data_IF_661103230713
#
_entry.id   IF_661103230713
#
_cell.length_a   1.000
_cell.length_b   1.000
_cell.length_c   1.000
_cell.angle_alpha   90.00
_cell.angle_beta   90.00
_cell.angle_gamma   90.00
#
_symmetry.space_group_name_H-M   'P 1'
#
loop_
_entity.id
_entity.type
_entity.pdbx_description
1 polymer ?
#
# COMPACT_ATOMS: atom_id res chain seq x y z
N UNK A 1 -27.26 -6.01 -26.85
CA UNK A 1 -26.24 -7.56 -27.39
C UNK A 1 -25.40 -8.46 -25.44
N UNK A 2 -25.03 -9.24 -25.67
CA UNK A 2 -24.20 -10.21 -24.51
C UNK A 2 -23.18 -8.91 -23.83
N UNK A 3 -22.35 -8.05 -24.93
CA UNK A 3 -21.48 -7.03 -24.24
C UNK A 3 -22.53 -5.86 -23.78
N UNK A 4 -23.43 -5.46 -24.18
CA UNK A 4 -23.86 -4.28 -23.62
C UNK A 4 -24.01 -4.34 -21.97
N UNK A 5 -24.20 -5.93 -21.47
CA UNK A 5 -24.92 -6.36 -19.94
C UNK A 5 -23.46 -6.50 -19.25
N UNK A 6 -22.10 -7.19 -19.72
CA UNK A 6 -21.18 -7.22 -19.63
C UNK A 6 -20.16 -5.90 -19.40
N UNK A 7 -20.69 -5.19 -20.24
CA UNK A 7 -19.92 -3.62 -20.21
C UNK A 7 -20.26 -2.66 -18.93
N UNK A 8 -22.21 -2.81 -18.40
CA UNK A 8 -22.54 -2.50 -17.53
C UNK A 8 -22.00 -2.42 -16.13
N UNK A 9 -21.77 -3.87 -16.13
CA UNK A 9 -21.42 -4.47 -14.89
C UNK A 9 -20.05 -3.83 -14.68
N UNK A 10 -18.97 -4.13 -15.92
CA UNK A 10 -17.87 -3.89 -15.54
C UNK A 10 -17.44 -2.02 -15.80
N UNK A 11 -18.30 -1.29 -15.90
CA UNK A 11 -18.22 -0.09 -15.79
C UNK A 11 -18.56 0.22 -14.16
N UNK A 12 -19.66 0.06 -13.61
CA UNK A 12 -20.21 0.37 -11.99
C UNK A 12 -18.76 -0.69 -11.21
N UNK A 13 -18.15 -1.91 -11.36
CA UNK A 13 -17.47 -2.37 -10.78
C UNK A 13 -16.31 -1.87 -10.77
N UNK A 14 -15.91 -0.78 -12.24
CA UNK A 14 -14.47 -0.39 -12.51
C UNK A 14 -14.44 1.21 -11.34
N UNK A 15 -15.81 2.08 -11.38
CA UNK A 15 -15.76 2.95 -11.21
C UNK A 15 -15.65 2.70 -9.36
N UNK A 16 -15.97 1.85 -8.44
CA UNK A 16 -16.33 1.69 -7.48
C UNK A 16 -14.69 1.13 -7.12
N UNK A 17 -14.21 0.44 -8.15
CA UNK A 17 -12.47 -0.03 -7.28
C UNK A 17 -11.74 1.26 -7.60
N UNK A 18 -12.02 2.45 -8.19
CA UNK A 18 -11.25 3.64 -8.87
C UNK A 18 -11.60 4.22 -7.44
N UNK A 19 -12.98 4.12 -7.15
CA UNK A 19 -13.12 5.34 -5.45
C UNK A 19 -12.56 4.66 -4.19
N UNK A 20 -12.50 3.25 -4.43
CA UNK A 20 -11.87 3.13 -3.07
C UNK A 20 -10.60 3.13 -2.87
N UNK A 21 -9.88 2.95 -4.09
CA UNK A 21 -8.41 3.12 -4.44
C UNK A 21 -8.08 4.52 -4.14
N UNK A 22 -8.92 5.66 -4.47
CA UNK A 22 -8.86 7.06 -4.13
C UNK A 22 -8.94 7.48 -2.66
N UNK A 23 -9.97 6.97 -2.08
CA UNK A 23 -10.53 7.08 -0.83
C UNK A 23 -9.19 6.58 0.25
N UNK A 24 -8.62 5.11 -0.11
CA UNK A 24 -7.53 4.73 0.58
C UNK A 24 -6.35 5.60 0.35
N UNK A 25 -5.65 6.21 -0.86
CA UNK A 25 -4.84 7.20 -0.97
C UNK A 25 -4.83 8.22 -0.03
N UNK A 26 -6.42 8.81 -0.25
CA UNK A 26 -6.43 9.65 0.65
C UNK A 26 -6.26 9.90 1.91
N UNK A 27 -6.78 8.71 2.51
CA UNK A 27 -6.07 8.18 3.86
C UNK A 27 -4.94 8.11 4.03
N UNK A 28 -4.03 7.36 3.59
CA UNK A 28 -2.70 7.62 3.48
C UNK A 28 -2.09 8.55 3.53
N UNK A 29 -2.14 9.33 2.64
CA UNK A 29 -1.70 10.97 2.34
C UNK A 29 -2.03 11.82 3.66
N UNK A 30 -3.17 11.59 4.50
CA UNK A 30 -3.68 12.15 5.65
C UNK A 30 -2.57 11.60 7.18
N UNK A 31 -2.63 10.17 6.98
CA UNK A 31 -1.83 9.76 7.96
C UNK A 31 -0.24 9.75 8.04
N UNK A 32 0.20 10.16 7.16
CA UNK A 32 1.63 10.32 6.61
C UNK A 32 1.84 12.16 6.73
N UNK A 33 0.88 12.85 6.58
CA UNK A 33 0.72 14.38 7.30
C UNK A 33 1.17 14.51 8.63
N UNK A 34 0.46 13.24 8.92
CA UNK A 34 0.15 13.38 10.79
C UNK A 34 1.37 12.87 11.41
N UNK A 35 1.99 12.22 10.63
CA UNK A 35 3.62 11.48 11.08
C UNK A 35 4.55 12.84 11.68
N UNK A 36 5.35 13.03 12.54
CA UNK A 36 6.12 13.91 13.03
C UNK A 36 8.28 13.60 12.10
N UNK A 37 7.91 14.38 11.32
CA UNK A 37 8.93 14.19 10.74
C UNK A 37 10.00 14.35 11.15
N UNK A 38 10.68 15.32 12.43
CA UNK A 38 11.60 14.11 13.25
C UNK A 38 12.01 13.36 14.36
N UNK A 39 11.10 13.11 14.29
CA UNK A 39 11.22 11.60 14.94
C UNK A 39 11.24 10.17 14.22
N UNK A 40 10.65 10.40 12.98
CA UNK A 40 10.28 8.75 11.91
C UNK A 40 11.75 9.08 11.10
N UNK A 41 12.49 7.72 10.83
CA UNK A 41 13.44 7.39 10.66
C UNK A 41 13.50 7.02 9.22
N UNK A 42 12.09 6.84 8.99
CA UNK A 42 11.51 6.35 7.52
C UNK A 42 11.00 7.80 6.69
N UNK A 43 11.57 7.57 5.61
CA UNK A 43 11.63 8.43 4.43
C UNK A 43 10.08 9.00 4.45
N UNK A 44 9.34 10.29 4.31
CA UNK A 44 8.08 10.80 4.22
C UNK A 44 7.96 10.62 2.41
N UNK A 45 6.45 10.60 2.60
CA UNK A 45 6.02 10.29 1.19
C UNK A 45 5.15 11.26 0.53
N UNK A 46 4.94 11.64 -1.07
CA UNK A 46 3.43 11.82 -0.96
C UNK A 46 3.01 10.70 -2.31
N UNK A 47 1.62 10.48 -2.23
CA UNK A 47 1.22 9.17 -3.05
C UNK A 47 0.12 9.53 -3.79
N UNK A 48 -0.30 8.99 -4.79
CA UNK A 48 -1.42 9.31 -5.67
C UNK A 48 -1.70 7.86 -6.64
N UNK A 49 -3.06 8.00 -6.78
CA UNK A 49 -3.33 7.08 -8.03
C UNK A 49 -3.30 7.93 -9.69
N UNK A 50 -2.23 7.24 -10.47
CA UNK A 50 -2.03 7.64 -11.84
C UNK A 50 -2.98 6.74 -12.70
N UNK A 51 -4.80 7.44 -12.78
CA UNK A 51 -5.52 6.49 -13.53
C UNK A 51 -6.29 7.47 -14.00
N UNK A 52 -7.15 7.22 -15.40
CA UNK A 52 -8.02 7.98 -15.86
C UNK A 52 -9.60 7.83 -15.12
N UNK A 53 -9.84 7.00 -14.42
CA UNK A 53 -11.34 6.86 -13.79
C UNK A 53 -10.77 7.38 -12.77
N UNK A 54 -9.60 7.12 -11.37
CA UNK A 54 -9.30 8.34 -10.28
C UNK A 54 -9.23 9.57 -10.99
N UNK A 55 -8.80 9.96 -11.89
CA UNK A 55 -8.66 11.22 -12.20
C UNK A 55 -10.43 11.81 -12.65
N UNK A 56 -11.18 11.38 -13.29
CA UNK A 56 -12.26 11.57 -13.41
C UNK A 56 -13.14 11.92 -12.35
N UNK A 57 -13.10 10.59 -11.27
CA UNK A 57 -13.65 10.84 -10.07
C UNK A 57 -13.17 12.31 -8.89
N UNK A 58 -12.44 12.92 -9.63
CA UNK A 58 -11.80 14.22 -8.82
C UNK A 58 -12.53 15.65 -8.94
N UNK A 59 -13.28 15.48 -10.73
CA UNK A 59 -14.43 16.79 -10.62
C UNK A 59 -15.61 16.13 -11.23
N UNK A 60 -15.64 14.90 -11.26
CA UNK A 60 -17.27 14.10 -11.55
C UNK A 60 -17.67 13.61 -10.61
N UNK A 61 -18.95 13.40 -10.38
CA UNK A 61 -19.85 12.26 -9.68
C UNK A 61 -19.42 10.88 -9.94
N UNK A 62 -19.56 9.62 -8.97
CA UNK A 62 -19.34 8.58 -9.54
C UNK A 62 -20.50 8.24 -10.48
N UNK A 63 -21.52 8.01 -10.13
CA UNK A 63 -22.55 7.86 -11.99
C UNK A 63 -22.03 8.67 -13.26
N UNK A 64 -21.65 10.16 -13.24
CA UNK A 64 -21.30 10.45 -13.93
C UNK A 64 -20.25 9.89 -15.03
N UNK A 65 -19.24 9.45 -13.73
CA UNK A 65 -18.34 9.19 -14.58
C UNK A 65 -18.31 7.77 -14.76
N UNK A 66 -18.81 6.74 -14.27
CA UNK A 66 -19.57 5.45 -14.76
C UNK A 66 -19.90 5.67 -16.28
N UNK A 67 -21.47 6.63 -16.16
CA UNK A 67 -22.20 6.89 -17.71
C UNK A 67 -20.98 6.98 -19.20
N UNK A 68 -19.68 7.61 -18.12
CA UNK A 68 -19.10 8.18 -19.62
C UNK A 68 -17.97 6.91 -19.72
N UNK A 69 -17.30 6.01 -18.72
CA UNK A 69 -16.76 5.17 -19.24
C UNK A 69 -17.41 3.72 -19.83
N UNK A 70 -18.83 3.46 -19.29
CA UNK A 70 -19.47 2.64 -20.16
C UNK A 70 -19.83 2.91 -21.61
N UNK A 71 -20.06 4.72 -21.89
CA UNK A 71 -19.53 4.87 -23.42
C UNK A 71 -18.39 4.51 -23.98
N UNK A 72 -17.44 4.72 -23.25
CA UNK A 72 -16.18 5.01 -23.45
C UNK A 72 -15.46 3.23 -23.85
N UNK A 73 -16.52 2.22 -23.00
CA UNK A 73 -15.97 0.92 -23.24
C UNK A 73 -16.74 0.22 -24.86
N UNK A 74 -18.05 0.88 -25.05
CA UNK A 74 -18.81 0.89 -26.53
C UNK A 74 -18.45 1.23 -27.37
N UNK A 75 -17.32 2.33 -26.91
CA UNK A 75 -16.68 3.35 -28.21
C UNK A 75 -15.45 2.41 -28.85
N UNK A 76 -14.79 1.23 -27.90
CA UNK A 76 -13.31 0.83 -27.55
C UNK A 76 -13.26 0.09 -28.40
N UNK A 77 -14.62 -0.67 -28.52
CA UNK A 77 -14.49 -1.95 -28.62
C UNK A 77 -13.87 -2.59 -29.96
N UNK A 78 -13.67 -2.17 -30.99
CA UNK A 78 -12.68 -2.41 -32.11
C UNK A 78 -11.60 -2.19 -31.57
N UNK A 79 -10.87 -1.12 -31.21
CA UNK A 79 -9.83 -1.21 -30.88
C UNK A 79 -9.29 -2.78 -29.54
N UNK A 80 -10.48 -2.56 -28.79
CA UNK A 80 -10.16 -3.45 -27.96
C UNK A 80 -9.81 -4.80 -28.19
N UNK A 81 -11.09 -5.06 -29.75
CA UNK A 81 -10.72 -6.36 -29.87
C UNK A 81 -9.34 -6.43 -31.44
N UNK A 82 -8.94 -5.74 -31.46
CA UNK A 82 -8.01 -5.40 -32.04
C UNK A 82 -6.42 -5.82 -31.61
N UNK A 83 -6.71 -5.33 -29.91
CA UNK A 83 -5.46 -5.66 -29.00
C UNK A 83 -5.93 -7.31 -28.27
N UNK A 84 -6.99 -7.56 -28.36
CA UNK A 84 -7.35 -8.65 -27.70
C UNK A 84 -7.60 -8.65 -25.92
N UNK A 85 -7.57 -7.55 -25.94
CA UNK A 85 -8.02 -7.08 -24.11
C UNK A 85 -8.59 -5.54 -23.91
N UNK A 86 -9.10 -5.01 -22.89
CA UNK A 86 -9.43 -4.19 -22.89
C UNK A 86 -9.02 -3.05 -22.33
N UNK A 87 -8.95 -1.93 -23.04
CA UNK A 87 -7.48 -1.17 -23.01
C UNK A 87 -7.28 -0.02 -22.17
N UNK A 88 -9.06 0.11 -21.46
CA UNK A 88 -9.19 1.53 -20.53
C UNK A 88 -9.65 1.14 -19.32
N UNK A 89 -9.37 1.30 -18.19
CA UNK A 89 -10.46 1.09 -17.20
C UNK A 89 -9.21 1.00 -15.56
N UNK A 90 -9.68 0.75 -14.34
CA UNK A 90 -8.41 0.60 -13.23
C UNK A 90 -7.43 -0.45 -13.51
N UNK A 91 -7.65 -1.41 -14.08
CA UNK A 91 -6.34 -2.70 -14.29
C UNK A 91 -5.19 -1.75 -15.11
N UNK A 92 -5.57 -0.52 -15.36
CA UNK A 92 -4.25 0.37 -15.91
C UNK A 92 -3.87 1.46 -15.37
N UNK A 93 -4.33 2.01 -14.31
CA UNK A 93 -3.89 2.79 -13.08
C UNK A 93 -2.96 2.48 -12.75
N UNK A 94 -1.57 3.09 -12.13
CA UNK A 94 -0.47 2.99 -11.36
C UNK A 94 -0.71 3.68 -9.99
N UNK A 95 0.19 3.08 -9.13
CA UNK A 95 0.47 3.48 -7.60
C UNK A 95 1.62 4.44 -7.80
N UNK A 96 1.81 6.05 -7.75
CA UNK A 96 3.04 6.62 -7.72
C UNK A 96 3.49 6.87 -6.25
N UNK A 97 4.60 7.09 -6.19
CA UNK A 97 4.96 7.52 -5.05
C UNK A 97 6.21 8.26 -4.95
N UNK A 98 5.99 9.39 -4.07
CA UNK A 98 7.45 10.09 -4.22
C UNK A 98 8.23 10.81 -3.20
N UNK A 99 9.40 10.68 -3.06
CA UNK A 99 10.02 10.64 -1.51
C UNK A 99 10.43 11.84 -1.05
N UNK A 100 9.46 12.52 -0.48
CA UNK A 100 9.35 14.27 0.21
C UNK A 100 10.24 14.93 0.15
N UNK A 101 11.38 14.23 1.54
CA UNK A 101 12.38 14.81 1.36
C UNK A 101 13.33 14.90 0.49
N UNK A 102 13.38 14.24 -1.00
CA UNK A 102 14.34 14.34 -1.66
C UNK A 102 13.66 15.02 -3.02
N UNK A 103 12.08 15.04 -2.84
CA UNK A 103 11.45 15.11 -4.00
C UNK A 103 11.76 14.00 -5.49
N UNK A 104 12.06 12.67 -5.15
CA UNK A 104 12.62 12.16 -6.28
C UNK A 104 11.19 10.82 -5.71
N UNK A 105 11.06 10.48 -7.33
CA UNK A 105 9.81 8.95 -7.79
C UNK A 105 10.38 8.51 -7.48
N UNK A 106 9.68 7.06 -6.46
CA UNK A 106 10.08 5.85 -6.08
C UNK A 106 10.60 4.97 -7.07
N UNK A 107 10.05 4.87 -8.22
CA UNK A 107 10.40 4.47 -8.96
C UNK A 107 11.87 4.25 -9.76
N UNK A 108 12.57 5.36 -9.34
CA UNK A 108 13.79 5.27 -9.67
C UNK A 108 15.02 6.01 -8.38
N UNK A 109 13.87 5.88 -7.39
CA UNK A 109 15.23 5.95 -5.81
C UNK A 109 15.99 4.96 -6.36
N UNK A 110 16.89 5.04 -4.88
CA UNK A 110 17.85 3.91 -4.66
C UNK A 110 17.33 2.90 -4.23
N UNK A 111 17.11 1.37 -4.53
CA UNK A 111 16.96 0.23 -3.96
C UNK A 111 16.82 0.51 -2.20
N UNK A 112 17.68 1.14 -1.10
CA UNK A 112 17.83 0.82 0.30
C UNK A 112 16.39 2.52 0.16
N UNK A 113 15.65 3.12 -0.69
CA UNK A 113 15.23 4.52 -0.22
C UNK A 113 14.15 3.33 -0.68
N UNK A 114 13.55 2.95 -1.72
CA UNK A 114 12.19 2.11 -2.01
C UNK A 114 12.05 1.31 -1.23
N UNK A 115 13.26 0.39 -0.51
CA UNK A 115 12.61 -0.27 1.10
C UNK A 115 12.33 0.50 1.70
N UNK A 116 13.07 1.57 2.13
CA UNK A 116 12.48 2.79 3.15
C UNK A 116 11.22 3.05 3.26
N UNK A 117 10.68 3.88 2.13
CA UNK A 117 9.55 4.28 1.59
C UNK A 117 8.17 2.84 1.71
N UNK A 118 8.44 2.17 1.15
CA UNK A 118 7.81 0.66 1.40
C UNK A 118 7.55 0.06 2.56
N UNK A 119 8.18 0.21 3.53
CA UNK A 119 8.01 0.24 4.95
C UNK A 119 7.18 1.25 5.34
N UNK A 120 7.86 2.50 5.61
CA UNK A 120 7.01 3.41 5.51
C UNK A 120 5.60 3.30 5.35
N UNK A 121 5.03 3.22 3.87
CA UNK A 121 3.66 3.08 3.74
C UNK A 121 3.23 1.88 4.04
N UNK A 122 4.00 0.39 4.31
CA UNK A 122 3.36 -0.66 5.20
C UNK A 122 3.08 -0.48 6.27
N UNK A 123 3.38 0.35 7.16
CA UNK A 123 3.23 0.91 8.34
C UNK A 123 2.02 1.90 8.67
N UNK A 124 1.61 2.89 7.81
CA UNK A 124 0.73 3.75 7.59
C UNK A 124 -0.43 2.93 7.25
N UNK A 125 -0.29 1.83 6.38
CA UNK A 125 -1.35 1.17 6.00
C UNK A 125 -1.95 0.83 7.30
N UNK A 126 -1.31 0.21 8.06
CA UNK A 126 -1.43 -0.67 9.46
C UNK A 126 -2.12 0.18 10.20
N UNK A 127 -1.55 1.32 10.30
CA UNK A 127 -2.20 2.60 11.30
C UNK A 127 -3.38 2.49 10.77
N UNK A 128 -3.90 2.96 9.75
CA UNK A 128 -5.10 2.91 9.05
C UNK A 128 -6.11 1.89 9.09
N UNK A 129 -5.36 0.68 9.36
CA UNK A 129 -6.13 -0.55 8.94
C UNK A 129 -6.69 -0.49 11.22
N UNK A 130 -5.88 -0.37 11.56
CA UNK A 130 -6.13 0.01 13.19
C UNK A 130 -7.30 0.99 13.56
N UNK A 131 -6.96 2.00 12.86
CA UNK A 131 -7.82 3.12 13.19
C UNK A 131 -9.44 2.26 12.63
N UNK A 132 -9.39 2.38 11.76
CA UNK A 132 -11.08 1.72 11.35
C UNK A 132 -11.55 0.79 12.06
N UNK A 133 -10.46 -0.06 12.59
CA UNK A 133 -11.40 -1.46 13.83
C UNK A 133 -11.35 -0.19 15.16
N UNK A 134 -10.74 0.55 15.03
CA UNK A 134 -11.60 1.32 16.58
C UNK A 134 -10.51 0.94 17.38
N UNK A 135 -9.18 0.84 16.84
CA UNK A 135 -8.47 0.32 17.64
C UNK A 135 -8.12 -1.12 18.48
N UNK A 136 -9.56 -1.45 18.28
CA UNK A 136 -10.18 -2.56 19.08
C UNK A 136 -10.01 -4.09 18.27
N UNK A 137 -9.31 -3.87 17.44
CA UNK A 137 -8.29 -5.03 16.70
C UNK A 137 -7.60 -5.21 15.80
N UNK A 138 -6.37 -4.30 16.44
CA UNK A 138 -5.26 -4.23 15.47
C UNK A 138 -4.88 -5.37 14.67
N UNK A 139 -4.37 -4.96 13.02
CA UNK A 139 -4.03 -6.32 11.81
C UNK A 139 -2.92 -6.83 12.99
N UNK A 140 -2.79 -7.68 12.40
CA UNK A 140 -1.29 -9.06 12.56
C UNK A 140 -0.44 -8.36 11.39
N UNK A 141 0.43 -8.22 11.44
CA UNK A 141 1.74 -7.75 10.76
C UNK A 141 2.45 -9.37 10.56
N UNK A 142 2.58 -9.36 9.38
CA UNK A 142 3.96 -10.68 8.61
C UNK A 142 4.78 -9.44 8.21
N UNK A 143 6.24 -9.54 8.75
CA UNK A 143 7.05 -9.20 8.05
C UNK A 143 8.65 -9.75 7.78
N UNK A 144 8.70 -10.15 6.29
CA UNK A 144 9.75 -11.09 5.83
C UNK A 144 10.77 -10.44 5.60
N UNK A 145 12.27 -10.86 6.31
CA UNK A 145 13.34 -11.17 6.22
C UNK A 145 13.78 -9.31 6.22
N UNK A 146 12.97 -8.15 6.74
CA UNK A 146 12.70 -7.04 7.18
C UNK A 146 13.34 -6.53 8.05
N UNK A 147 14.17 -7.11 9.06
CA UNK A 147 15.81 -7.08 9.58
C UNK A 147 16.99 -6.57 8.68
N UNK A 148 17.25 -6.99 8.47
CA UNK A 148 18.45 -7.67 7.40
C UNK A 148 18.40 -6.54 6.02
N UNK A 149 17.38 -5.31 6.29
CA UNK A 149 17.62 -4.47 5.47
C UNK A 149 17.70 -2.89 5.74
N UNK A 150 17.94 -3.31 7.60
CA UNK A 150 17.83 -1.85 7.61
C UNK A 150 19.35 -1.43 8.63
N UNK A 151 19.75 -0.44 9.00
CA UNK A 151 20.41 0.10 10.03
C UNK A 151 19.80 0.03 11.12
N UNK A 152 21.03 -0.34 12.51
CA UNK A 152 20.39 -0.40 13.95
C UNK A 152 19.04 0.66 14.26
N UNK A 153 19.28 1.99 14.16
CA UNK A 153 18.73 3.07 13.88
C UNK A 153 17.21 2.22 13.63
N UNK A 154 17.27 2.21 12.49
CA UNK A 154 16.33 1.81 11.25
C UNK A 154 15.27 0.83 12.22
N UNK A 155 15.73 -0.81 12.31
CA UNK A 155 15.60 -1.52 13.27
C UNK A 155 15.06 -0.87 14.68
N UNK A 156 15.70 -0.10 15.02
CA UNK A 156 14.73 0.15 16.46
C UNK A 156 13.81 0.95 16.31
N UNK A 157 13.60 1.80 15.63
CA UNK A 157 12.05 2.76 14.85
C UNK A 157 11.25 1.85 14.66
N UNK A 158 11.51 0.86 13.64
CA UNK A 158 10.74 -0.23 13.19
C UNK A 158 9.75 -0.99 14.42
N UNK A 159 10.87 -1.54 15.16
CA UNK A 159 10.25 -2.50 16.45
C UNK A 159 9.36 -1.45 17.40
N UNK A 160 9.67 -0.04 17.44
CA UNK A 160 8.98 1.12 18.63
C UNK A 160 7.56 1.31 17.70
N UNK A 161 7.79 1.97 16.56
CA UNK A 161 6.46 2.32 15.41
C UNK A 161 5.39 0.73 15.49
N UNK A 162 5.75 0.11 15.56
CA UNK A 162 5.29 -1.45 15.65
C UNK A 162 4.03 -1.59 16.92
N UNK A 163 4.82 -1.22 18.12
CA UNK A 163 4.45 -1.77 19.52
C UNK A 163 3.50 -0.28 19.81
N UNK A 164 4.01 0.95 19.22
CA UNK A 164 2.90 1.95 19.44
C UNK A 164 1.75 1.89 18.58
N UNK A 165 1.65 0.68 17.27
CA UNK A 165 0.59 0.82 16.56
C UNK A 165 -0.41 -0.55 17.78
N UNK A 166 0.07 -0.97 18.58
CA UNK A 166 -0.59 -2.45 19.63
C UNK A 166 -0.78 -3.19 18.50
N UNK A 167 -0.19 -3.86 17.70
CA UNK A 167 0.00 -4.35 16.48
C UNK A 167 0.82 -5.89 17.23
N UNK A 168 0.29 -6.68 16.96
CA UNK A 168 0.89 -8.18 16.87
C UNK A 168 1.78 -8.31 15.51
N UNK A 169 3.20 -9.10 15.50
CA UNK A 169 4.02 -8.82 14.30
C UNK A 169 4.71 -10.27 14.40
N UNK A 170 4.97 -10.93 13.63
CA UNK A 170 5.55 -11.80 13.07
C UNK A 170 6.68 -11.29 11.71
N UNK A 171 8.00 -11.80 12.02
CA UNK A 171 9.03 -11.39 11.37
C UNK A 171 9.87 -12.37 11.71
N UNK A 172 10.71 -12.52 10.16
CA UNK A 172 11.42 -13.56 10.00
C UNK A 172 13.11 -12.92 9.69
N UNK A 173 14.02 -13.55 10.29
CA UNK A 173 15.60 -13.01 9.97
C UNK A 173 16.40 -14.41 10.17
N UNK A 174 17.77 -14.27 9.76
CA UNK A 174 18.27 -15.18 9.57
C UNK A 174 19.55 -15.14 10.74
N UNK A 175 19.82 -14.39 11.36
CA UNK A 175 20.24 -13.46 12.48
C UNK A 175 19.60 -13.18 13.52
N UNK A 176 20.06 -13.51 15.20
CA UNK A 176 18.95 -13.25 16.43
C UNK A 176 19.20 -11.60 16.45
N UNK A 177 20.74 -11.14 15.95
CA UNK A 177 21.60 -9.95 16.19
C UNK A 177 20.79 -9.13 15.59
N UNK A 178 19.93 -8.98 14.68
CA UNK A 178 19.25 -7.78 14.17
C UNK A 178 17.82 -7.68 14.78
N UNK A 179 17.27 -8.58 15.92
CA UNK A 179 16.10 -8.44 16.58
C UNK A 179 16.54 -7.83 18.14
N UNK A 180 18.42 -8.06 18.38
CA UNK A 180 18.79 -7.62 20.10
C UNK A 180 17.85 -6.15 20.55
N UNK A 181 17.51 -5.48 19.28
CA UNK A 181 16.80 -4.32 19.91
C UNK A 181 15.18 -4.46 20.43
N UNK A 182 14.59 -5.41 20.44
CA UNK A 182 13.46 -6.03 20.66
C UNK A 182 13.53 -6.06 22.34
N UNK A 183 14.75 -6.92 22.87
CA UNK A 183 14.42 -6.96 24.28
C UNK A 183 13.86 -7.98 24.52
N UNK A 184 13.25 -7.76 25.76
CA UNK A 184 11.81 -8.60 26.24
C UNK A 184 10.80 -8.05 25.27
N UNK A 185 10.48 -7.22 24.82
CA UNK A 185 9.24 -7.07 23.62
C UNK A 185 9.19 -8.44 23.09
N UNK A 186 9.95 -8.87 22.48
CA UNK A 186 9.97 -9.89 21.40
C UNK A 186 9.90 -11.61 22.08
N UNK A 187 9.63 -12.63 21.51
CA UNK A 187 9.54 -14.00 21.32
C UNK A 187 10.06 -14.76 20.08
N UNK A 188 11.65 -15.28 20.81
CA UNK A 188 12.17 -15.91 19.55
C UNK A 188 11.62 -17.72 19.40
N UNK A 189 11.88 -17.68 18.09
CA UNK A 189 11.72 -19.16 17.85
C UNK A 189 12.16 -19.40 16.59
N UNK A 190 13.24 -21.05 16.79
CA UNK A 190 14.16 -21.15 15.79
C UNK A 190 13.31 -21.99 14.77
N UNK A 191 13.53 -22.27 13.61
CA UNK A 191 12.99 -22.81 12.40
C UNK A 191 13.88 -23.36 11.91
N UNK A 192 13.95 -24.47 12.10
CA UNK A 192 15.13 -25.47 11.40
C UNK A 192 14.42 -27.13 10.96
N UNK A 193 15.01 -27.85 9.83
CA UNK A 193 14.24 -28.92 9.40
C UNK A 193 12.85 -29.15 9.52
N UNK A 194 12.19 -27.96 9.01
CA UNK A 194 10.64 -27.94 9.29
C UNK A 194 10.05 -27.81 10.43
N UNK A 195 10.84 -27.78 11.33
CA UNK A 195 9.98 -27.26 12.79
C UNK A 195 10.13 -26.25 13.77
N UNK A 196 9.72 -25.94 14.40
CA UNK A 196 9.77 -24.81 14.99
C UNK A 196 9.52 -24.99 16.13
N UNK A 197 10.51 -24.31 17.19
CA UNK A 197 11.27 -24.54 18.75
C UNK A 197 10.93 -22.94 19.04
N UNK A 198 10.78 -22.75 20.39
CA UNK A 198 11.17 -21.58 21.12
C UNK A 198 12.79 -21.33 21.70
N UNK A 199 12.94 -20.00 21.25
CA UNK A 199 14.45 -19.96 21.13
C UNK A 199 14.57 -18.88 22.41
#
# INVERSE_FOLDING_TARGET
RWLDAVETEMAGAAVAVAAARRETVLQLSSAQARRDSGRDLFPAFDICIEGDLEAALETASATATEDAYLEGLGNARSQDAAAGRTLAGPHRSDLAVTHLGKGVAAAIASTGEQKALLIGLTLAHAQIVAERSGRSRPPLLLLDEIAAHLDEKRRTALFDMIDGLGCQAFMTGTDRALFDAMGERGQFFTVAGGSVTKG
#
